data_IF_719414021083
#
_entry.id   IF_719414021083
#
_cell.length_a   1.000
_cell.length_b   1.000
_cell.length_c   1.000
_cell.angle_alpha   90.00
_cell.angle_beta   90.00
_cell.angle_gamma   90.00
#
_symmetry.space_group_name_H-M   'P 1'
#
loop_
_entity.id
_entity.type
_entity.pdbx_description
1 polymer ?
#
# COMPACT_ATOMS: atom_id res chain seq x y z
N UNK A 1 -7.13 34.92 -37.34
CA UNK A 1 -6.17 34.73 -35.88
C UNK A 1 -8.30 34.92 -34.89
N UNK A 2 -8.97 33.58 -35.06
CA UNK A 2 -10.19 33.93 -33.69
C UNK A 2 -9.79 33.06 -32.83
N UNK A 3 -9.68 33.48 -32.20
CA UNK A 3 -9.28 32.64 -30.64
C UNK A 3 -11.28 32.66 -30.28
N UNK A 4 -11.25 31.26 -30.48
CA UNK A 4 -12.20 30.68 -30.03
C UNK A 4 -12.56 30.66 -28.26
N UNK A 5 -12.90 31.57 -27.72
CA UNK A 5 -13.28 31.35 -26.27
C UNK A 5 -13.83 30.25 -25.61
N UNK A 6 -13.30 29.55 -25.25
CA UNK A 6 -13.79 27.90 -24.43
C UNK A 6 -14.50 28.49 -22.93
N UNK A 7 -15.93 28.09 -23.82
CA UNK A 7 -17.27 28.61 -22.98
C UNK A 7 -16.88 27.67 -21.52
N UNK A 8 -17.11 28.37 -20.68
CA UNK A 8 -17.08 27.46 -18.90
C UNK A 8 -17.55 26.56 -18.92
N UNK A 9 -18.56 26.30 -19.66
CA UNK A 9 -19.67 25.18 -19.41
C UNK A 9 -18.51 23.76 -19.64
N UNK A 10 -17.87 23.90 -20.51
CA UNK A 10 -17.21 22.75 -20.72
C UNK A 10 -15.98 22.45 -19.66
N UNK A 11 -15.50 23.46 -19.23
CA UNK A 11 -14.74 22.89 -18.20
C UNK A 11 -15.06 22.31 -17.20
N UNK A 12 -16.62 22.51 -16.67
CA UNK A 12 -17.35 21.82 -15.79
C UNK A 12 -17.49 20.07 -15.49
N UNK A 13 -17.50 19.77 -17.23
CA UNK A 13 -16.97 18.52 -17.23
C UNK A 13 -16.07 17.61 -16.87
N UNK A 14 -15.28 18.70 -17.29
CA UNK A 14 -13.94 17.84 -17.20
C UNK A 14 -13.47 17.93 -15.56
N UNK A 15 -13.70 19.26 -15.03
CA UNK A 15 -13.68 19.21 -13.69
C UNK A 15 -14.44 18.20 -13.15
N UNK A 16 -15.94 17.61 -13.35
CA UNK A 16 -16.24 16.74 -12.81
C UNK A 16 -15.96 15.27 -12.77
N UNK A 17 -15.12 14.88 -12.96
CA UNK A 17 -14.04 13.88 -12.51
C UNK A 17 -13.26 14.12 -11.39
N UNK A 18 -13.14 14.94 -10.48
CA UNK A 18 -12.44 15.16 -9.26
C UNK A 18 -13.53 15.65 -8.56
N UNK A 19 -13.06 13.93 -7.63
CA UNK A 19 -13.56 13.90 -6.13
C UNK A 19 -15.54 13.74 -6.21
N UNK A 20 -15.49 12.35 -6.34
CA UNK A 20 -17.37 11.54 -6.45
C UNK A 20 -17.47 12.02 -4.53
N UNK A 21 -16.85 12.24 -3.10
CA UNK A 21 -16.67 11.62 -2.53
C UNK A 21 -17.56 12.93 -1.50
N UNK A 22 -19.07 12.38 -1.42
CA UNK A 22 -19.28 13.16 0.23
C UNK A 22 -18.78 12.71 1.25
N UNK A 23 -18.61 13.75 2.26
CA UNK A 23 -18.54 13.59 3.37
C UNK A 23 -17.81 12.16 4.08
N UNK A 24 -16.57 11.72 3.80
CA UNK A 24 -16.35 10.65 4.27
C UNK A 24 -16.39 10.29 5.34
N UNK A 25 -17.02 8.86 5.69
CA UNK A 25 -17.57 8.40 7.00
C UNK A 25 -16.35 7.69 7.11
N UNK A 26 -16.11 7.69 8.83
CA UNK A 26 -15.38 7.00 9.54
C UNK A 26 -14.61 5.28 8.56
N UNK A 27 -15.89 4.71 8.12
CA UNK A 27 -15.79 3.61 7.82
C UNK A 27 -15.25 3.58 6.42
N UNK A 28 -15.65 4.52 5.58
CA UNK A 28 -14.84 4.96 4.16
C UNK A 28 -13.41 5.32 4.42
N UNK A 29 -13.03 5.63 5.60
CA UNK A 29 -11.21 6.24 6.04
C UNK A 29 -11.21 5.07 6.47
N UNK A 30 -11.46 4.03 7.51
CA UNK A 30 -10.84 2.73 7.58
C UNK A 30 -10.81 1.99 6.04
N UNK A 31 -11.42 2.15 5.13
CA UNK A 31 -11.30 1.31 4.24
C UNK A 31 -10.80 2.18 2.61
N UNK A 32 -10.11 3.36 3.11
CA UNK A 32 -9.15 4.35 2.18
C UNK A 32 -7.64 3.57 2.33
N UNK A 33 -6.60 3.45 1.09
CA UNK A 33 -5.70 4.05 1.00
C UNK A 33 -5.14 4.67 0.94
N UNK A 34 -4.00 6.35 1.39
CA UNK A 34 -3.64 7.03 0.34
C UNK A 34 -2.18 6.82 0.51
N UNK A 35 -1.31 6.59 -0.61
CA UNK A 35 -0.26 6.59 -0.99
C UNK A 35 0.22 8.07 -1.03
N UNK A 36 1.16 7.93 -0.17
CA UNK A 36 1.77 9.69 0.20
C UNK A 36 2.94 9.57 0.31
N UNK A 37 4.26 10.59 0.23
CA UNK A 37 5.71 10.61 0.26
C UNK A 37 5.84 10.22 2.00
N UNK A 38 6.51 9.35 2.36
CA UNK A 38 7.35 9.08 3.56
C UNK A 38 9.05 9.06 3.79
N UNK A 39 9.31 9.56 4.85
CA UNK A 39 10.67 9.28 4.84
C UNK A 39 10.60 7.93 5.80
N UNK A 40 11.70 6.88 5.67
CA UNK A 40 12.22 5.55 6.31
C UNK A 40 12.11 5.52 7.76
N UNK A 41 11.97 7.48 8.72
CA UNK A 41 12.69 7.60 9.15
C UNK A 41 11.07 7.14 10.48
N UNK A 42 10.13 7.80 9.60
CA UNK A 42 8.42 7.52 10.27
C UNK A 42 7.84 6.45 10.39
N UNK A 43 8.99 5.72 9.75
CA UNK A 43 8.58 3.83 9.78
C UNK A 43 8.70 3.62 11.09
N UNK A 44 10.21 3.45 11.43
CA UNK A 44 11.06 3.09 12.39
C UNK A 44 10.53 3.48 13.68
N UNK A 45 10.02 4.90 13.73
CA UNK A 45 9.20 5.19 15.27
C UNK A 45 8.35 4.45 15.75
N UNK A 46 7.29 3.61 14.34
CA UNK A 46 6.58 2.54 15.21
C UNK A 46 6.90 1.23 15.01
N UNK A 47 7.90 1.07 14.65
CA UNK A 47 8.42 -0.65 14.87
C UNK A 47 9.09 -0.91 15.88
N UNK A 48 8.86 -2.07 16.99
CA UNK A 48 9.33 -2.36 18.13
C UNK A 48 10.44 -3.19 17.28
N UNK A 49 10.03 -3.93 16.88
CA UNK A 49 11.45 -5.31 15.49
C UNK A 49 11.33 -5.23 14.70
N UNK A 50 12.52 -5.65 13.29
CA UNK A 50 11.91 -6.06 12.11
C UNK A 50 13.58 -6.86 11.83
N UNK A 51 13.14 -7.79 10.60
CA UNK A 51 13.84 -8.64 10.45
C UNK A 51 13.71 -8.80 8.89
N UNK A 52 14.54 -8.46 8.15
CA UNK A 52 14.68 -8.74 6.33
C UNK A 52 14.71 -10.14 6.27
N UNK A 53 13.20 -10.66 5.40
CA UNK A 53 12.89 -11.96 5.03
C UNK A 53 13.68 -12.15 3.62
N UNK A 54 14.58 -11.74 3.06
CA UNK A 54 15.39 -11.35 1.77
C UNK A 54 14.36 -10.81 0.40
N UNK A 55 15.05 -11.07 -0.45
CA UNK A 55 15.03 -10.30 -1.63
C UNK A 55 14.36 -11.46 -2.89
N UNK A 56 13.00 -10.82 -3.17
CA UNK A 56 11.97 -11.46 -4.25
C UNK A 56 12.35 -10.89 -5.67
N UNK A 57 13.06 -11.25 -6.23
CA UNK A 57 12.90 -10.62 -7.26
C UNK A 57 11.80 -10.99 -8.47
N UNK A 58 11.09 -9.93 -9.18
CA UNK A 58 11.42 -8.41 -9.20
C UNK A 58 10.80 -7.84 -8.02
N UNK A 59 10.58 -8.17 -6.91
CA UNK A 59 9.42 -7.29 -6.40
C UNK A 59 10.09 -6.84 -5.25
N UNK A 60 11.03 -7.37 -4.85
CA UNK A 60 12.61 -6.35 -3.94
C UNK A 60 12.47 -6.98 -2.51
N UNK A 61 12.56 -5.75 -1.62
CA UNK A 61 12.81 -7.15 -0.26
C UNK A 61 11.57 -6.74 0.32
N UNK A 62 11.80 -8.04 1.47
CA UNK A 62 10.43 -8.32 2.04
C UNK A 62 11.20 -8.08 3.73
N UNK A 63 10.14 -7.15 4.37
CA UNK A 63 10.73 -7.15 5.72
C UNK A 63 9.62 -7.40 6.58
N UNK A 64 9.73 -8.24 7.88
CA UNK A 64 8.47 -8.68 8.98
C UNK A 64 9.38 -7.49 9.78
N UNK A 65 7.75 -7.22 10.45
CA UNK A 65 8.00 -6.49 10.99
C UNK A 65 7.03 -6.56 12.30
N UNK A 66 7.26 -5.96 13.61
CA UNK A 66 6.03 -5.93 14.61
C UNK A 66 5.83 -4.55 14.84
N UNK A 67 4.77 -4.30 15.23
CA UNK A 67 4.74 -2.64 15.93
C UNK A 67 4.72 -2.35 17.14
N UNK A 68 5.30 -1.13 17.56
CA UNK A 68 5.16 -0.86 18.97
C UNK A 68 4.07 -1.02 19.96
N UNK A 69 4.02 -1.43 20.95
CA UNK A 69 2.77 -1.39 21.77
C UNK A 69 2.21 0.15 22.01
N UNK A 70 1.27 0.63 21.91
CA UNK A 70 0.88 2.14 22.17
C UNK A 70 0.07 1.98 23.23
N UNK A 71 -0.43 0.73 23.56
CA UNK A 71 -1.44 0.67 24.81
C UNK A 71 -0.93 -1.14 25.41
N UNK A 72 -1.17 -1.46 26.99
CA UNK A 72 -0.86 -2.14 27.14
C UNK A 72 -1.73 -3.49 26.95
N UNK A 73 -3.19 -3.13 26.77
CA UNK A 73 -3.66 -4.46 26.30
C UNK A 73 -4.10 -4.54 24.66
N UNK A 74 -2.98 -3.99 24.02
CA UNK A 74 -3.26 -3.79 22.23
C UNK A 74 -2.24 -4.92 22.03
N UNK A 75 -3.05 -5.87 21.05
CA UNK A 75 -2.27 -7.55 20.75
C UNK A 75 -1.28 -6.90 19.90
N UNK A 76 -0.04 -7.43 20.06
CA UNK A 76 1.31 -7.63 19.19
C UNK A 76 0.83 -7.64 17.62
N UNK A 77 1.09 -6.89 16.50
CA UNK A 77 0.49 -7.21 15.13
C UNK A 77 1.80 -7.28 14.58
N UNK A 78 1.64 -8.39 14.10
CA UNK A 78 3.45 -8.77 13.07
C UNK A 78 2.54 -8.32 11.27
N UNK A 79 3.01 -7.26 10.53
CA UNK A 79 3.39 -7.57 9.60
C UNK A 79 3.86 -7.59 8.75
N UNK A 80 4.10 -7.53 6.92
CA UNK A 80 4.91 -7.68 6.31
C UNK A 80 5.19 -5.94 5.81
N UNK A 81 6.37 -5.81 5.34
CA UNK A 81 6.49 -4.62 4.54
C UNK A 81 7.54 -5.10 3.12
N UNK A 82 7.11 -4.88 1.76
CA UNK A 82 7.17 -5.07 1.23
C UNK A 82 7.68 -3.77 -0.37
N UNK A 83 8.66 -3.88 -0.33
CA UNK A 83 9.33 -2.88 -1.55
C UNK A 83 8.64 -3.08 -2.89
N UNK A 84 8.50 -2.36 -3.84
CA UNK A 84 8.28 -2.27 -5.37
C UNK A 84 9.20 -1.63 -5.78
N UNK A 85 9.58 -2.27 -7.01
CA UNK A 85 10.01 -1.02 -8.31
C UNK A 85 8.89 0.17 -8.57
N UNK A 86 8.75 1.17 -8.51
CA UNK A 86 7.49 1.88 -8.17
C UNK A 86 7.94 2.62 -10.27
N UNK A 87 7.00 2.44 -10.93
CA UNK A 87 6.77 2.90 -12.09
C UNK A 87 5.71 4.14 -11.62
N UNK A 88 4.66 4.49 -11.27
CA UNK A 88 4.11 5.59 -10.87
C UNK A 88 4.40 6.98 -11.19
N UNK A 89 3.61 7.73 -11.57
CA UNK A 89 4.10 8.80 -11.43
C UNK A 89 3.90 9.26 -10.15
N UNK A 90 4.33 10.50 -9.64
CA UNK A 90 4.33 10.98 -8.43
C UNK A 90 3.54 11.92 -8.38
N UNK A 91 3.11 11.61 -7.04
CA UNK A 91 1.55 12.55 -6.95
C UNK A 91 0.69 11.32 -5.50
N UNK A 92 -0.23 12.23 -4.56
CA UNK A 92 -0.88 11.78 -3.67
C UNK A 92 -1.65 10.86 -4.58
N UNK A 93 -2.22 9.23 -4.37
CA UNK A 93 -3.22 8.62 -4.58
C UNK A 93 -4.08 8.37 -3.39
N UNK A 94 -5.43 7.97 -3.84
CA UNK A 94 -6.23 7.36 -2.90
C UNK A 94 -6.83 5.78 -3.80
N UNK A 95 -7.25 5.39 -2.94
CA UNK A 95 -7.90 3.48 -3.68
C UNK A 95 -8.61 3.36 -2.09
N UNK A 96 -9.73 2.42 -2.43
CA UNK A 96 -10.55 1.52 -1.54
C UNK A 96 -10.22 0.35 -1.96
N UNK A 97 -9.30 -0.26 -0.69
CA UNK A 97 -8.79 -1.50 -0.30
C UNK A 97 -9.51 -2.85 -0.80
N UNK A 98 -9.63 -4.05 -1.54
CA UNK A 98 -10.37 -4.72 -1.40
C UNK A 98 -10.82 -5.44 0.05
N UNK A 99 -11.87 -5.95 0.05
CA UNK A 99 -12.17 -6.56 1.86
C UNK A 99 -13.03 -7.93 1.49
N UNK A 100 -12.28 -8.94 1.93
CA UNK A 100 -12.97 -10.56 1.97
C UNK A 100 -11.77 -10.80 3.06
N UNK A 101 -11.92 -11.87 3.68
CA UNK A 101 -11.77 -12.89 4.50
C UNK A 101 -10.36 -14.10 3.78
N UNK A 102 -10.69 -14.13 2.50
CA UNK A 102 -9.81 -14.89 1.73
C UNK A 102 -8.50 -13.91 1.22
N UNK A 103 -8.73 -12.59 1.46
CA UNK A 103 -7.61 -11.53 0.48
C UNK A 103 -6.88 -11.11 1.86
N UNK A 104 -5.52 -10.75 1.79
CA UNK A 104 -4.77 -10.71 2.68
C UNK A 104 -5.41 -8.75 3.00
N UNK A 105 -5.02 -8.61 4.42
CA UNK A 105 -5.50 -7.10 4.60
C UNK A 105 -3.60 -6.23 4.47
N UNK A 106 -4.47 -5.00 3.54
CA UNK A 106 -3.23 -4.01 2.99
C UNK A 106 -3.91 -2.95 4.02
N UNK A 107 -2.64 -3.13 4.72
CA UNK A 107 -2.62 -1.99 5.65
C UNK A 107 -2.35 -0.33 5.68
N UNK A 108 -0.83 -0.49 4.75
CA UNK A 108 -0.83 0.75 4.47
C UNK A 108 -0.11 0.75 2.83
N UNK A 109 0.17 1.86 2.18
CA UNK A 109 0.86 2.08 1.10
C UNK A 109 1.76 3.55 0.92
N UNK A 110 2.92 3.60 1.19
CA UNK A 110 3.53 5.30 1.06
C UNK A 110 5.05 5.33 -0.03
N UNK A 111 5.02 6.46 -0.43
CA UNK A 111 6.85 6.07 -1.32
C UNK A 111 7.64 6.62 -0.42
N UNK A 112 8.81 5.82 -0.80
CA UNK A 112 10.11 6.85 -0.20
C UNK A 112 11.30 6.66 -1.56
N UNK A 113 11.64 7.68 -1.94
CA UNK A 113 12.07 7.70 -2.58
C UNK A 113 11.42 7.53 -3.96
N UNK A 114 12.50 6.14 -4.98
CA UNK A 114 11.95 5.82 -5.83
C UNK A 114 11.34 4.38 -5.40
N UNK A 115 10.66 3.92 -4.65
CA UNK A 115 10.06 2.86 -4.42
C UNK A 115 8.76 2.93 -3.86
N UNK A 116 7.88 2.41 -4.17
CA UNK A 116 6.67 2.34 -3.28
C UNK A 116 6.59 0.55 -2.23
N UNK A 117 6.47 1.17 -1.10
CA UNK A 117 6.41 0.50 0.11
C UNK A 117 4.41 0.30 0.44
N UNK A 118 4.99 -1.22 0.50
CA UNK A 118 3.20 -1.80 0.91
C UNK A 118 3.65 -3.05 2.42
N UNK A 119 2.10 -2.30 3.42
CA UNK A 119 2.53 -3.16 4.28
C UNK A 119 0.88 -3.90 4.55
N UNK A 120 1.49 -5.24 4.67
CA UNK A 120 0.38 -6.03 4.51
C UNK A 120 0.25 -6.82 5.84
N UNK A 121 -0.53 -7.43 6.32
CA UNK A 121 -0.84 -8.42 7.44
C UNK A 121 0.13 -9.44 7.04
N UNK A 122 0.46 -9.86 8.54
CA UNK A 122 1.63 -11.20 8.16
C UNK A 122 0.58 -12.76 7.79
N UNK A 123 1.39 -13.59 7.41
CA UNK A 123 0.21 -14.90 6.70
C UNK A 123 1.73 -15.87 7.16
N UNK A 124 1.39 -16.88 8.16
CA UNK A 124 2.07 -17.82 8.49
C UNK A 124 2.83 -18.50 7.86
N UNK A 125 2.02 -19.20 6.29
CA UNK A 125 2.64 -20.06 5.56
C UNK A 125 1.90 -19.87 4.25
N UNK A 126 3.02 -20.11 3.08
CA UNK A 126 1.99 -20.19 1.98
C UNK A 126 1.58 -21.51 1.53
N UNK A 127 1.20 -21.81 0.25
CA UNK A 127 0.57 -22.89 -0.06
C UNK A 127 1.92 -23.41 -0.93
N UNK A 128 2.78 -22.90 -1.18
CA UNK A 128 3.99 -23.59 -1.83
C UNK A 128 4.85 -24.12 -0.50
N UNK A 129 4.76 -23.52 0.53
CA UNK A 129 5.48 -23.91 1.66
C UNK A 129 4.86 -24.90 2.18
N UNK A 130 3.55 -25.20 2.71
CA UNK A 130 2.78 -26.34 2.97
C UNK A 130 2.80 -27.42 1.75
N UNK A 131 1.97 -27.56 0.75
CA UNK A 131 2.80 -28.30 -0.19
C UNK A 131 3.92 -29.03 -0.89
N UNK A 132 5.13 -28.53 0.04
CA UNK A 132 6.59 -28.54 -0.51
C UNK A 132 6.61 -28.40 -2.13
N UNK A 133 5.66 -27.58 -3.34
CA UNK A 133 6.27 -27.41 -4.22
C UNK A 133 7.40 -26.64 -4.54
N UNK A 134 8.04 -27.87 -5.21
CA UNK A 134 9.31 -27.24 -5.83
C UNK A 134 9.09 -26.08 -6.78
N UNK A 135 9.74 -24.93 -6.72
CA UNK A 135 9.44 -23.67 -7.49
C UNK A 135 9.87 -24.34 -8.64
N UNK A 136 9.20 -24.67 -10.12
CA UNK A 136 9.87 -25.53 -11.00
C UNK A 136 11.08 -24.79 -11.93
N UNK A 137 12.42 -25.32 -11.87
CA UNK A 137 13.34 -24.74 -12.44
C UNK A 137 13.31 -24.20 -13.54
N UNK A 138 12.02 -24.32 -14.42
CA UNK A 138 11.81 -23.72 -15.25
C UNK A 138 11.28 -22.42 -15.66
N UNK A 139 10.56 -22.18 -14.48
CA UNK A 139 9.93 -20.33 -14.38
C UNK A 139 11.05 -19.46 -14.24
N UNK A 140 11.42 -18.67 -14.86
CA UNK A 140 12.13 -17.81 -14.90
C UNK A 140 12.04 -17.03 -13.98
#
# INVERSE_FOLDING_TARGET
LRTEELKPHLLSRAAGMRNHFRVPTAQSLNHSIVIIEKTVWDLYEAIAFCSNQGEDEPAGYTILSLRKRTHPHQDESLFVMKQHQSRLPEGIRHFMKPRSRFLVELYEAFHSGAHLWTLYEEMDLSLEQIFALERDPWTP
#
